data_IF_015343776545
#
_entry.id   IF_015343776545
#
_cell.length_a   1.000
_cell.length_b   1.000
_cell.length_c   1.000
_cell.angle_alpha   90.00
_cell.angle_beta   90.00
_cell.angle_gamma   90.00
#
_symmetry.space_group_name_H-M   'P 1'
#
loop_
_entity.id
_entity.type
_entity.pdbx_description
1 polymer ?
#
# COMPACT_ATOMS: atom_id res chain seq x y z
N UNK A 1 -9.84 5.82 7.99
CA UNK A 1 -8.84 5.60 6.20
C UNK A 1 -8.86 4.23 5.79
N UNK A 2 -8.68 3.99 4.77
CA UNK A 2 -8.65 2.49 4.89
C UNK A 2 -7.29 1.25 4.83
N UNK A 3 -6.17 2.19 5.22
CA UNK A 3 -5.15 1.84 5.70
C UNK A 3 -4.63 2.40 6.72
N UNK A 4 -4.07 1.91 7.53
CA UNK A 4 -3.45 2.72 8.72
C UNK A 4 -1.97 3.37 8.69
N UNK A 5 -1.10 2.99 7.28
CA UNK A 5 -0.11 3.68 7.19
C UNK A 5 0.52 3.47 5.67
N UNK A 6 1.12 3.73 5.05
CA UNK A 6 1.90 3.18 3.81
C UNK A 6 2.84 1.72 3.84
N UNK A 7 3.02 1.20 5.29
CA UNK A 7 3.34 -0.14 4.61
C UNK A 7 2.09 -0.94 4.90
N UNK A 8 0.92 -0.86 5.76
CA UNK A 8 -0.17 -1.25 5.78
C UNK A 8 -1.08 -1.51 4.18
N UNK A 9 -0.94 -0.19 3.17
CA UNK A 9 -0.64 -0.28 2.56
C UNK A 9 -0.19 -1.31 1.57
N UNK A 10 0.96 -1.97 1.47
CA UNK A 10 1.94 -2.25 0.82
C UNK A 10 1.71 -3.71 0.91
N UNK A 11 1.45 -3.93 2.55
CA UNK A 11 0.95 -5.41 2.97
C UNK A 11 -0.19 -5.58 2.01
N UNK A 12 -1.40 -4.82 2.04
CA UNK A 12 -2.22 -5.22 1.58
C UNK A 12 -2.21 -5.28 -0.03
N UNK A 13 -1.33 -4.73 -0.78
CA UNK A 13 -0.78 -4.84 -2.24
C UNK A 13 -0.27 -6.17 -2.75
N UNK A 14 0.65 -6.34 -1.60
CA UNK A 14 1.32 -8.08 -1.73
C UNK A 14 0.32 -9.08 -1.29
N UNK A 15 -0.77 -9.13 -0.55
CA UNK A 15 -1.83 -9.80 0.11
C UNK A 15 -3.13 -10.11 -1.47
N UNK A 16 -3.10 -9.05 -2.43
CA UNK A 16 -4.40 -9.30 -3.27
C UNK A 16 -3.18 -9.96 -4.16
N UNK A 17 -2.27 -9.35 -4.44
CA UNK A 17 -1.53 -10.35 -5.23
C UNK A 17 -0.62 -11.89 -5.10
N UNK A 18 -0.76 -12.22 -4.09
CA UNK A 18 -0.28 -13.46 -3.23
C UNK A 18 -1.04 -14.44 -3.60
N UNK A 19 -0.83 -15.78 -4.07
CA UNK A 19 -1.12 -17.05 -4.22
C UNK A 19 -0.66 -18.43 -3.34
N UNK A 20 0.77 -17.94 -2.95
CA UNK A 20 1.01 -19.02 -1.52
C UNK A 20 -0.20 -18.72 -0.60
N UNK A 21 -0.07 -19.68 0.51
CA UNK A 21 -0.45 -20.14 2.07
C UNK A 21 -0.06 -18.90 2.70
N UNK A 22 -0.99 -18.45 3.70
CA UNK A 22 -1.10 -17.31 4.41
C UNK A 22 0.07 -17.19 5.76
N UNK A 23 0.53 -18.68 6.03
CA UNK A 23 1.53 -19.13 6.90
C UNK A 23 3.01 -18.29 6.29
N UNK A 24 3.43 -18.56 4.87
CA UNK A 24 4.85 -17.95 4.16
C UNK A 24 4.14 -16.33 3.71
N UNK A 25 3.22 -16.11 3.74
CA UNK A 25 3.42 -14.54 3.04
C UNK A 25 3.86 -13.77 4.39
N UNK A 26 4.36 -13.58 4.90
CA UNK A 26 4.87 -12.58 6.16
C UNK A 26 6.30 -12.56 5.53
N UNK A 27 7.26 -13.79 5.38
CA UNK A 27 8.20 -13.72 5.14
C UNK A 27 8.75 -13.12 3.24
N UNK A 28 7.69 -13.93 2.31
CA UNK A 28 7.62 -13.44 1.21
C UNK A 28 7.27 -11.59 0.76
N UNK A 29 6.62 -11.21 1.89
CA UNK A 29 6.36 -9.61 2.09
C UNK A 29 7.61 -9.22 1.92
N UNK A 30 8.74 -9.40 2.24
CA UNK A 30 9.91 -8.76 2.72
C UNK A 30 10.21 -9.33 1.93
N UNK A 31 10.94 -10.24 1.17
CA UNK A 31 11.48 -10.72 -0.50
C UNK A 31 10.65 -9.85 -1.79
N UNK A 32 8.98 -9.47 -1.43
CA UNK A 32 9.05 -8.51 -2.23
C UNK A 32 9.52 -7.47 -2.44
N UNK A 33 9.44 -6.92 -1.07
CA UNK A 33 9.69 -5.67 -1.07
C UNK A 33 10.87 -5.56 -1.74
N UNK A 34 12.03 -6.23 -1.49
CA UNK A 34 13.49 -6.43 -1.96
C UNK A 34 13.61 -6.44 -3.42
N UNK A 35 12.48 -6.91 -3.83
CA UNK A 35 12.47 -7.08 -5.28
C UNK A 35 12.18 -5.85 -6.18
N UNK A 36 11.38 -4.84 -5.46
CA UNK A 36 10.39 -4.01 -6.26
C UNK A 36 11.98 -2.66 -6.40
N UNK A 37 11.64 -2.36 -7.52
CA UNK A 37 12.33 -1.02 -7.93
C UNK A 37 11.93 0.48 -7.04
N UNK A 38 12.67 1.33 -7.80
CA UNK A 38 12.66 2.46 -7.11
C UNK A 38 11.30 3.40 -7.68
N UNK A 39 10.93 2.87 -9.07
CA UNK A 39 9.93 3.37 -9.80
C UNK A 39 8.51 2.78 -9.18
N UNK A 40 8.80 1.20 -9.00
CA UNK A 40 7.48 0.45 -8.27
C UNK A 40 7.09 1.02 -7.32
N UNK A 41 8.47 1.59 -6.42
CA UNK A 41 7.55 2.40 -4.88
C UNK A 41 7.17 3.67 -4.58
N UNK A 42 7.47 4.27 -6.47
CA UNK A 42 7.37 5.74 -5.95
C UNK A 42 5.48 5.97 -6.91
N UNK A 43 5.18 4.68 -8.00
CA UNK A 43 3.86 3.95 -8.14
C UNK A 43 2.96 3.87 -7.24
N UNK A 44 4.08 3.01 -5.99
CA UNK A 44 2.47 2.68 -4.98
C UNK A 44 2.91 3.98 -3.98
N UNK A 45 3.62 4.80 -3.76
CA UNK A 45 3.25 6.28 -3.36
C UNK A 45 3.05 7.23 -3.71
N UNK A 46 2.54 7.10 -5.01
CA UNK A 46 1.46 7.53 -6.30
C UNK A 46 -0.08 7.57 -5.71
N UNK A 47 -0.36 5.96 -5.45
CA UNK A 47 -1.91 5.50 -5.30
C UNK A 47 -2.19 5.62 -4.43
N UNK A 48 -1.31 4.94 -3.02
CA UNK A 48 -1.38 5.46 -1.99
C UNK A 48 -1.97 7.12 -1.44
N UNK A 49 -1.40 8.27 -2.17
CA UNK A 49 -1.50 9.33 -2.14
C UNK A 49 -2.45 10.14 -2.78
N UNK A 50 -3.30 9.07 -3.53
CA UNK A 50 -4.70 8.91 -4.06
C UNK A 50 -5.66 8.59 -3.24
N UNK A 51 -5.37 7.80 -2.41
CA UNK A 51 -6.28 7.55 -1.10
C UNK A 51 -6.60 7.97 -0.07
N UNK A 52 -5.17 8.92 0.25
CA UNK A 52 -5.03 9.73 1.14
C UNK A 52 -6.17 11.10 0.83
N UNK A 53 -5.42 11.36 -0.36
CA UNK A 53 -6.49 12.26 -1.14
C UNK A 53 -7.97 12.38 -1.12
N UNK A 54 -8.34 11.44 -1.09
CA UNK A 54 -9.53 10.55 -1.74
C UNK A 54 -10.44 10.73 -0.28
N UNK A 55 -9.65 9.83 0.72
CA UNK A 55 -10.08 9.97 2.10
C UNK A 55 -10.67 11.40 2.42
N UNK A 56 -9.53 12.42 2.54
CA UNK A 56 -9.59 13.73 3.01
C UNK A 56 -10.14 14.62 2.68
N UNK A 57 -10.71 14.09 1.14
CA UNK A 57 -11.47 14.98 0.40
C UNK A 57 -13.39 14.76 0.88
N UNK A 58 -13.62 13.46 1.53
CA UNK A 58 -14.34 12.97 1.36
C UNK A 58 -14.68 13.28 3.26
N UNK A 59 -13.72 13.21 3.74
CA UNK A 59 -13.98 13.53 5.39
C UNK A 59 -13.54 14.77 6.03
N UNK A 60 -13.62 16.03 4.88
CA UNK A 60 -13.44 17.29 5.11
C UNK A 60 -12.50 17.88 6.18
N UNK A 61 -10.90 17.85 5.56
CA UNK A 61 -10.23 18.64 6.25
C UNK A 61 -9.39 19.60 4.53
N UNK A 62 -10.21 19.92 3.65
CA UNK A 62 -9.56 20.61 3.00
C UNK A 62 -10.87 21.50 2.65
N UNK A 63 -11.26 22.94 3.14
CA UNK A 63 -11.44 24.14 3.32
C UNK A 63 -10.58 24.62 3.14
N UNK A 64 -10.63 25.16 1.13
CA UNK A 64 -9.57 26.62 0.55
C UNK A 64 -8.70 26.29 0.27
#
# INVERSE_FOLDING_TARGET
>A
MKYKDFEDFLRKKHADQYTGTDDLMPDDYEDWLMDLSADDFIDFGNEYGKVIKSFMKFHGRISN
#
